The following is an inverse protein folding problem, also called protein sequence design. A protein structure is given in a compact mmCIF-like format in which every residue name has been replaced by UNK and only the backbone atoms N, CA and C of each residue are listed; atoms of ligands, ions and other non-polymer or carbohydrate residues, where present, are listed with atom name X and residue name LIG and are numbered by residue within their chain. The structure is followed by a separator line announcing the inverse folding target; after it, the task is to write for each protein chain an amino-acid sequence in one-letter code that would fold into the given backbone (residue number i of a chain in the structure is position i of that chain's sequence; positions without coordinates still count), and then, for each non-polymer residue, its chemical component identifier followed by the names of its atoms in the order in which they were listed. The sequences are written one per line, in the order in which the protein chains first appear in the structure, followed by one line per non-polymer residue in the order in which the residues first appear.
data_IF_155486142662
#
_entry.id   IF_155486142662
#
_cell.length_a   1.000
_cell.length_b   1.000
_cell.length_c   1.000
_cell.angle_alpha   90.00
_cell.angle_beta   90.00
_cell.angle_gamma   90.00
#
_symmetry.space_group_name_H-M   'P 1'
#
loop_
_entity.id
_entity.type
_entity.pdbx_description
1 polymer ?
#
# COMPACT_ATOMS: atom_id res chain seq x y z
N UNK A 1 -16.44 -14.27 -15.79
CA UNK A 1 -17.01 -12.65 -15.53
C UNK A 1 -18.37 -13.11 -16.44
N UNK A 2 -19.71 -12.52 -16.57
CA UNK A 2 -20.73 -12.24 -17.47
C UNK A 2 -20.17 -11.82 -18.86
N UNK A 3 -19.44 -10.99 -19.10
CA UNK A 3 -19.24 -10.08 -20.28
C UNK A 3 -17.81 -10.07 -20.39
N UNK A 4 -16.99 -9.88 -21.51
CA UNK A 4 -15.65 -8.87 -21.33
C UNK A 4 -15.68 -7.97 -20.44
N UNK A 5 -14.60 -7.39 -19.27
CA UNK A 5 -14.54 -6.28 -18.84
C UNK A 5 -13.12 -5.76 -18.40
N UNK A 6 -13.40 -4.75 -18.01
CA UNK A 6 -11.75 -4.17 -17.32
C UNK A 6 -12.43 -3.33 -15.81
N UNK A 7 -11.12 -3.73 -15.24
CA UNK A 7 -11.43 -3.68 -13.75
C UNK A 7 -10.67 -3.62 -12.66
N UNK A 8 -10.32 -2.59 -11.94
CA UNK A 8 -9.36 -2.65 -10.85
C UNK A 8 -9.87 -4.05 -9.57
N UNK A 9 -8.23 -4.81 -9.33
CA UNK A 9 -8.12 -5.52 -8.60
C UNK A 9 -7.60 -5.37 -6.85
N UNK A 10 -7.52 -5.87 -6.21
CA UNK A 10 -6.64 -5.47 -4.95
C UNK A 10 -6.69 -6.97 -3.90
N UNK A 11 -5.58 -7.07 -3.71
CA UNK A 11 -5.41 -8.15 -2.16
C UNK A 11 -5.50 -7.51 -0.85
N UNK A 12 -6.21 -7.15 0.41
CA UNK A 12 -6.33 -6.64 1.32
C UNK A 12 -5.42 -7.08 2.94
N UNK A 13 -4.50 -7.77 3.01
CA UNK A 13 -3.84 -7.98 3.64
C UNK A 13 -3.36 -7.19 4.52
N UNK A 14 -3.51 -7.27 5.47
CA UNK A 14 -3.67 -6.06 6.51
C UNK A 14 -2.58 -7.05 8.26
N UNK A 15 -1.56 -5.84 8.40
CA UNK A 15 -0.57 -6.75 9.05
C UNK A 15 -0.72 -6.13 10.42
N UNK A 16 -1.02 -6.99 11.86
CA UNK A 16 -0.61 -6.19 13.74
C UNK A 16 1.01 -6.02 13.55
N UNK A 17 0.83 -4.64 14.08
CA UNK A 17 2.37 -3.63 14.38
C UNK A 17 2.77 -3.78 15.58
N UNK A 18 4.43 -3.46 16.19
CA UNK A 18 4.50 -3.96 17.27
C UNK A 18 4.18 -2.87 18.36
N UNK A 19 4.15 -2.65 19.34
CA UNK A 19 3.40 -1.38 20.21
C UNK A 19 4.85 -0.46 20.16
N UNK A 20 6.25 -0.85 19.68
CA UNK A 20 7.28 0.09 19.87
C UNK A 20 6.96 1.18 18.18
N UNK A 21 7.21 2.13 18.57
CA UNK A 21 7.12 3.26 17.15
C UNK A 21 8.48 3.08 16.58
N UNK A 22 8.48 2.09 14.88
CA UNK A 22 9.45 2.08 14.14
C UNK A 22 10.94 0.66 14.08
N UNK A 23 9.67 0.02 15.33
CA UNK A 23 10.35 -1.07 15.68
C UNK A 23 10.16 -2.25 14.53
N UNK A 24 9.21 -2.36 13.32
CA UNK A 24 9.42 -2.98 11.86
C UNK A 24 9.63 -2.02 11.18
N UNK A 25 10.64 -2.81 10.34
CA UNK A 25 10.97 -2.18 8.74
C UNK A 25 9.89 -3.20 7.69
N UNK A 26 9.49 -2.28 6.58
CA UNK A 26 9.03 -2.63 5.65
C UNK A 26 10.28 -2.61 4.60
N UNK A 27 9.80 -3.77 4.16
CA UNK A 27 11.21 -4.32 2.88
C UNK A 27 10.36 -4.43 1.73
N UNK A 28 9.91 -3.71 0.81
CA UNK A 28 9.48 -4.10 -0.74
C UNK A 28 10.39 -4.41 -1.61
N UNK A 29 10.39 -5.19 -2.71
CA UNK A 29 11.17 -5.98 -3.49
C UNK A 29 11.38 -4.37 -4.33
N UNK A 30 11.81 -4.02 -5.02
CA UNK A 30 12.50 -3.69 -6.46
C UNK A 30 10.75 -2.79 -7.25
N UNK A 31 10.73 -1.70 -6.86
CA UNK A 31 9.90 -0.81 -7.29
C UNK A 31 10.33 0.34 -8.22
N UNK A 32 9.66 0.70 -9.40
CA UNK A 32 10.06 1.98 -10.44
C UNK A 32 9.05 3.12 -9.79
N UNK A 33 8.40 3.36 -9.03
CA UNK A 33 8.14 4.84 -8.52
C UNK A 33 7.03 4.88 -7.56
N UNK A 34 7.34 5.23 -6.41
CA UNK A 34 6.66 5.91 -5.29
C UNK A 34 5.51 7.19 -5.39
N UNK A 35 4.08 7.35 -5.06
CA UNK A 35 3.48 7.85 -5.19
C UNK A 35 2.54 8.11 -3.50
N UNK A 36 2.46 9.39 -3.46
CA UNK A 36 1.77 9.56 -1.90
C UNK A 36 0.23 9.52 -2.79
N UNK A 37 -0.65 9.91 -1.71
CA UNK A 37 -2.11 9.86 -1.86
C UNK A 37 -2.37 11.09 -2.44
N UNK A 38 -2.84 11.28 -3.44
CA UNK A 38 -3.73 12.82 -4.78
C UNK A 38 -5.09 13.03 -3.57
N UNK A 39 -4.85 12.92 -2.36
CA UNK A 39 -6.10 13.89 -1.26
C UNK A 39 -6.07 13.49 0.04
N UNK A 40 -6.96 13.75 1.15
CA UNK A 40 -6.67 13.37 2.65
C UNK A 40 -7.33 12.09 3.11
N UNK A 41 -6.84 10.94 3.92
CA UNK A 41 -7.63 9.70 3.94
C UNK A 41 -8.11 10.19 5.19
N UNK A 42 -7.64 10.65 6.34
CA UNK A 42 -8.32 11.19 7.45
C UNK A 42 -8.20 12.44 7.90
N UNK A 43 -9.05 13.48 7.48
CA UNK A 43 -8.92 15.08 7.49
C UNK A 43 -8.09 15.30 9.26
N UNK A 44 -7.38 16.14 9.07
CA UNK A 44 -6.37 16.35 10.24
C UNK A 44 -5.62 15.76 11.06
N UNK A 45 -5.53 14.04 10.01
CA UNK A 45 -4.14 13.46 10.69
C UNK A 45 -3.06 13.34 9.17
N UNK A 46 -3.05 13.99 8.50
CA UNK A 46 -2.34 14.28 7.28
C UNK A 46 -0.86 14.47 7.76
N UNK A 47 0.15 13.62 7.21
CA UNK A 47 1.29 13.40 7.07
C UNK A 47 2.37 13.55 6.13
N UNK A 48 2.27 13.08 4.40
CA UNK A 48 2.86 13.15 3.72
C UNK A 48 2.31 14.06 2.51
N UNK A 49 2.87 14.36 2.18
CA UNK A 49 2.47 15.73 0.55
C UNK A 49 1.42 15.25 -0.10
N UNK A 50 0.79 15.92 -0.86
CA UNK A 50 -0.60 15.47 -1.87
C UNK A 50 0.01 15.17 -2.98
N UNK A 51 0.16 14.16 -3.88
CA UNK A 51 0.41 13.96 -5.04
C UNK A 51 1.65 14.06 -5.81
N UNK A 52 2.33 13.23 -4.71
CA UNK A 52 4.05 13.46 -4.75
C UNK A 52 4.73 12.62 -5.54
N UNK A 53 5.53 12.32 -5.71
CA UNK A 53 6.53 11.55 -6.30
C UNK A 53 7.68 10.76 -5.40
N UNK A 54 7.81 9.44 -5.19
CA UNK A 54 8.90 9.61 -4.20
C UNK A 54 9.85 8.12 -5.20
N UNK A 55 11.33 7.40 -4.46
CA UNK A 55 11.82 6.43 -5.03
C UNK A 55 12.32 5.66 -3.83
N UNK A 56 12.14 5.94 -2.71
CA UNK A 56 12.76 5.33 -1.42
C UNK A 56 11.27 5.27 -0.33
N UNK A 57 11.14 5.30 0.57
CA UNK A 57 10.17 4.73 1.79
C UNK A 57 10.69 5.59 2.53
N UNK A 58 12.64 5.73 2.25
CA UNK A 58 13.25 6.16 3.56
C UNK A 58 12.90 7.93 4.10
N UNK A 59 12.62 8.51 2.53
CA UNK A 59 12.73 10.10 2.21
C UNK A 59 11.38 9.92 1.14
N UNK A 60 9.90 9.76 2.10
CA UNK A 60 9.00 10.30 1.65
C UNK A 60 8.28 12.16 1.61
N UNK A 61 7.95 12.80 0.65
CA UNK A 61 7.63 14.06 1.30
C UNK A 61 6.58 14.06 1.74
N UNK A 62 6.91 15.32 2.97
CA UNK A 62 6.18 15.33 4.07
C UNK A 62 5.52 16.54 3.54
N UNK A 63 4.05 16.74 4.05
CA UNK A 63 3.38 17.95 4.34
C UNK A 63 4.14 19.29 4.82
N UNK A 64 5.24 19.18 5.83
CA UNK A 64 5.88 20.51 6.18
C UNK A 64 7.19 21.30 5.46
N UNK A 65 7.43 20.00 4.28
CA UNK A 65 7.75 20.83 2.98
C UNK A 65 9.10 20.02 3.05
N UNK A 66 9.04 18.60 4.60
CA UNK A 66 10.68 17.80 4.47
C UNK A 66 10.22 16.64 3.72
N UNK A 67 11.23 15.70 3.96
CA UNK A 67 10.55 14.08 3.97
C UNK A 67 10.51 13.12 5.53
N UNK A 68 9.78 12.36 5.24
CA UNK A 68 9.64 11.31 6.17
C UNK A 68 10.35 10.27 6.26
N UNK A 69 10.66 8.99 6.91
CA UNK A 69 10.81 7.77 6.64
C UNK A 69 9.42 7.05 7.19
N UNK A 70 9.10 6.39 6.02
CA UNK A 70 7.49 5.60 6.05
C UNK A 70 7.99 4.09 6.18
N UNK A 71 9.34 4.04 5.62
CA UNK A 71 10.02 2.40 5.76
C UNK A 71 9.57 1.62 6.96
N UNK A 72 9.67 2.38 8.33
CA UNK A 72 9.72 2.22 9.66
C UNK A 72 8.48 2.19 10.22
N UNK A 73 7.93 1.44 10.91
CA UNK A 73 6.34 1.23 11.34
C UNK A 73 6.39 0.54 12.77
N UNK A 74 5.23 1.13 13.75
CA UNK A 74 4.44 2.37 13.37
C UNK A 74 5.24 3.17 13.39
N UNK A 75 4.45 4.35 12.74
CA UNK A 75 4.74 5.78 12.78
C UNK A 75 4.83 6.17 14.11
N UNK A 76 5.74 7.28 14.48
CA UNK A 76 5.38 8.02 15.33
C UNK A 76 3.93 9.05 15.59
N UNK A 77 3.76 9.57 14.00
CA UNK A 77 2.62 10.40 14.19
C UNK A 77 1.38 9.64 14.28
N UNK A 78 0.68 10.48 14.69
CA UNK A 78 -0.87 9.82 14.69
C UNK A 78 -1.52 9.81 13.12
N UNK A 79 -1.30 9.25 12.63
CA UNK A 79 -1.84 9.46 11.12
C UNK A 79 -2.93 8.35 10.32
N UNK A 80 -3.17 8.38 9.36
CA UNK A 80 -4.01 7.95 8.54
C UNK A 80 -3.09 8.11 6.61
N UNK A 81 -2.79 7.25 6.47
CA UNK A 81 -2.00 7.60 5.25
C UNK A 81 -2.18 6.39 4.39
N UNK A 82 -1.91 6.88 2.87
CA UNK A 82 -1.96 5.61 1.74
C UNK A 82 -0.63 5.97 0.89
N UNK A 83 0.08 5.08 0.79
CA UNK A 83 1.52 5.76 -0.49
C UNK A 83 1.22 4.03 -1.35
N UNK A 84 1.63 4.02 -2.72
CA UNK A 84 1.85 3.33 -3.72
C UNK A 84 3.04 3.24 -4.21
N UNK A 85 3.39 1.98 -4.19
CA UNK A 85 4.66 1.93 -4.97
C UNK A 85 4.43 1.07 -6.22
N UNK A 86 4.68 1.74 -7.65
CA UNK A 86 4.50 1.11 -8.91
C UNK A 86 5.08 0.13 -9.84
N UNK A 87 4.88 -0.80 -10.26
CA UNK A 87 6.09 -1.31 -10.62
C UNK A 87 6.76 -2.08 -10.20
N UNK A 88 6.39 -2.66 -8.74
CA UNK A 88 6.68 -3.64 -7.75
C UNK A 88 7.34 -4.86 -7.80
N UNK A 89 7.80 -5.89 -8.03
CA UNK A 89 8.20 -6.86 -7.70
C UNK A 89 7.63 -7.70 -6.77
N UNK A 90 6.43 -7.80 -6.96
CA UNK A 90 5.68 -9.21 -6.64
C UNK A 90 5.79 -9.63 -4.81
N UNK A 91 6.66 -8.96 -4.42
CA UNK A 91 6.82 -9.31 -2.99
C UNK A 91 6.95 -8.20 -2.09
N UNK A 92 6.75 -8.27 -0.80
CA UNK A 92 7.22 -6.98 0.43
C UNK A 92 7.54 -8.26 1.48
N UNK A 93 8.12 -7.60 2.63
CA UNK A 93 7.98 -8.35 4.18
C UNK A 93 8.25 -7.11 5.11
N UNK A 94 7.56 -7.49 5.96
CA UNK A 94 7.37 -6.94 7.04
C UNK A 94 8.79 -7.44 8.46
N UNK A 95 9.65 -6.68 8.37
CA UNK A 95 10.90 -7.02 9.74
C UNK A 95 10.38 -6.92 11.51
N UNK A 96 9.62 -7.51 12.07
CA UNK A 96 9.32 -6.73 13.10
C UNK A 96 10.80 -7.18 14.07
N UNK A 97 11.56 -6.43 13.64
CA UNK A 97 12.44 -6.67 14.93
C UNK A 97 12.56 -6.53 16.46
N UNK A 98 11.46 -5.63 16.59
CA UNK A 98 10.79 -5.24 18.23
C UNK A 98 10.06 -6.82 18.93
N UNK A 99 9.76 -8.04 17.85
CA UNK A 99 9.48 -9.46 18.48
C UNK A 99 9.80 -9.98 17.60
N UNK A 100 10.81 -9.93 17.00
CA UNK A 100 11.94 -10.97 16.14
C UNK A 100 11.71 -11.93 14.94
N UNK A 101 10.21 -11.23 14.49
CA UNK A 101 10.19 -12.44 13.44
C UNK A 101 9.83 -11.40 12.14
N UNK A 102 10.16 -11.81 10.78
CA UNK A 102 9.82 -11.50 9.15
C UNK A 102 8.53 -11.87 9.33
N UNK A 103 7.77 -11.26 8.83
CA UNK A 103 6.67 -12.20 8.00
C UNK A 103 6.83 -11.17 6.03
N UNK A 104 6.58 -12.16 5.10
CA UNK A 104 6.80 -11.97 3.57
C UNK A 104 5.67 -12.10 3.10
N UNK A 105 5.08 -11.34 1.96
CA UNK A 105 4.01 -11.38 1.26
C UNK A 105 4.89 -11.77 -0.06
N UNK A 106 4.31 -12.72 -0.75
CA UNK A 106 4.78 -12.62 -2.36
C UNK A 106 3.40 -13.24 -3.43
N UNK A 107 3.50 -12.20 -3.93
CA UNK A 107 2.10 -12.67 -5.16
C UNK A 107 2.36 -12.80 -6.74
N UNK A 108 1.79 -12.83 -7.20
CA UNK A 108 1.77 -12.86 -9.07
C UNK A 108 1.66 -11.43 -9.43
N UNK A 109 3.09 -10.65 -9.74
CA UNK A 109 3.20 -9.45 -9.77
C UNK A 109 2.17 -8.87 -11.50
N UNK A 110 2.08 -9.99 -12.52
CA UNK A 110 0.93 -9.30 -13.62
C UNK A 110 -0.01 -9.31 -13.32
N UNK A 111 -0.96 -9.47 -12.27
CA UNK A 111 -2.09 -9.47 -11.80
C UNK A 111 -2.16 -8.15 -10.82
N UNK A 112 -1.32 -8.10 -10.53
CA UNK A 112 -0.94 -7.15 -9.36
C UNK A 112 0.67 -6.10 -9.05
N UNK A 113 0.38 -5.18 -10.48
CA UNK A 113 2.04 -4.55 -10.64
C UNK A 113 2.17 -3.31 -9.56
N UNK A 114 1.59 -3.23 -8.52
CA UNK A 114 1.26 -2.08 -7.27
C UNK A 114 1.22 -2.56 -5.85
N UNK A 115 2.05 -2.00 -5.07
CA UNK A 115 1.75 -2.50 -3.97
C UNK A 115 0.94 -0.84 -3.10
N UNK A 116 0.12 -1.19 -2.45
CA UNK A 116 -0.36 0.36 -1.63
C UNK A 116 -0.41 -0.23 -0.21
N UNK A 117 0.36 0.63 0.26
CA UNK A 117 1.02 0.75 1.52
C UNK A 117 -0.64 1.73 2.41
N UNK A 118 -1.21 1.21 2.99
CA UNK A 118 -2.13 1.48 3.79
C UNK A 118 -1.89 1.86 5.66
N UNK A 119 -1.19 2.62 6.31
CA UNK A 119 -0.60 3.34 7.38
C UNK A 119 -2.07 3.94 8.05
N UNK A 120 -2.64 2.71 8.86
CA UNK A 120 -3.77 3.03 9.94
C UNK A 120 -3.19 3.13 11.10
N UNK A 121 -2.60 4.07 11.97
CA UNK A 121 -1.77 5.08 13.03
C UNK A 121 -2.74 5.44 13.76
N UNK A 122 -3.62 5.29 14.68
CA UNK A 122 -4.33 5.76 15.56
C UNK A 122 -5.15 6.98 15.15
N UNK A 123 -4.77 7.07 13.87
CA UNK A 123 -5.29 8.43 13.27
C UNK A 123 -7.25 8.52 12.93
N UNK A 124 -7.50 7.09 12.96
CA UNK A 124 -9.05 7.47 12.55
C UNK A 124 -9.56 7.27 14.79
N UNK A 125 -10.03 9.16 14.85
CA UNK A 125 -10.63 9.31 16.20
C UNK A 125 -12.20 8.72 16.42
N UNK A 126 -12.95 8.93 15.85
CA UNK A 126 -13.90 7.86 15.57
C UNK A 126 -14.19 6.68 15.87
N UNK A 127 -15.65 6.45 15.94
CA UNK A 127 -15.77 4.94 16.53
C UNK A 127 -15.97 4.01 15.50
N UNK A 128 -15.85 2.77 15.53
CA UNK A 128 -14.90 2.10 16.85
C UNK A 128 -14.12 2.20 17.08
N UNK A 129 -13.32 3.13 16.24
CA UNK A 129 -11.37 3.19 16.03
C UNK A 129 -10.63 3.91 17.65
N UNK A 130 -11.59 4.71 17.63
CA UNK A 130 -11.45 5.54 19.11
C UNK A 130 -9.74 5.96 19.30
N UNK A 131 -9.22 5.96 17.93
CA UNK A 131 -7.57 6.67 18.13
C UNK A 131 -6.56 5.11 18.46
N UNK A 132 -7.00 4.12 18.84
CA UNK A 132 -6.14 3.12 19.17
C UNK A 132 -5.68 1.82 18.02
N UNK A 133 -6.58 2.18 16.66
CA UNK A 133 -6.27 0.74 15.46
C UNK A 133 -4.87 1.04 15.31
N UNK A 134 -3.73 0.48 15.02
CA UNK A 134 -2.22 0.23 14.59
C UNK A 134 -2.28 -0.86 13.63
N UNK A 135 -2.48 -0.34 12.34
CA UNK A 135 -2.14 -1.65 11.55
C UNK A 135 -1.55 -1.21 9.98
N UNK A 136 -0.72 -2.11 9.78
CA UNK A 136 -0.05 -1.79 7.98
C UNK A 136 -0.80 -2.96 7.15
N UNK A 137 -1.50 -2.33 6.09
CA UNK A 137 -1.87 -2.54 4.89
C UNK A 137 -0.82 -2.77 3.98
N UNK A 138 -0.64 -4.13 3.90
CA UNK A 138 0.58 -4.47 2.67
C UNK A 138 -0.40 -5.05 1.03
N UNK A 139 -1.02 -4.04 0.46
CA UNK A 139 -1.86 -4.55 -0.10
C UNK A 139 -1.34 -4.39 -2.19
N UNK A 140 -1.28 -6.01 -2.73
CA UNK A 140 -1.10 -5.39 -4.29
C UNK A 140 -2.27 -5.45 -4.43
N UNK A 141 -1.99 -4.44 -5.37
CA UNK A 141 -3.56 -3.87 -6.37
C UNK A 141 -2.46 -4.00 -8.05
N UNK A 142 -3.72 -3.67 -8.72
CA UNK A 142 -3.80 -3.37 -10.24
C UNK A 142 -5.03 -2.19 -9.73
N UNK A 143 -4.48 -0.95 -9.23
CA UNK A 143 -5.80 0.08 -9.21
C UNK A 143 -4.97 1.07 -8.67
N UNK A 144 -5.97 2.32 -8.88
CA UNK A 144 -5.05 3.70 -8.29
C UNK A 144 -5.44 3.98 -6.70
N UNK A 145 -4.67 3.23 -6.09
CA UNK A 145 -4.86 3.88 -4.32
C UNK A 145 -5.90 2.91 -4.04
N UNK A 146 -6.36 1.72 -5.15
CA UNK A 146 -7.53 1.03 -4.37
C UNK A 146 -8.64 1.69 -4.97
N UNK A 147 -9.13 2.75 -5.24
CA UNK A 147 -9.81 3.48 -6.00
C UNK A 147 -10.65 2.51 -6.73
N UNK A 148 -12.13 2.77 -7.19
CA UNK A 148 -13.33 2.47 -8.13
C UNK A 148 -12.75 2.68 -9.56
N UNK A 149 -13.80 1.51 -10.24
CA UNK A 149 -13.47 1.18 -11.86
C UNK A 149 -13.43 2.90 -12.67
N UNK A 150 -14.26 4.11 -11.98
CA UNK A 150 -14.41 5.04 -12.67
C UNK A 150 -12.84 5.85 -13.13
N UNK A 151 -11.93 6.18 -11.90
CA UNK A 151 -10.62 6.40 -11.89
C UNK A 151 -9.64 5.50 -12.42
N UNK A 152 -10.03 4.10 -12.26
CA UNK A 152 -9.32 3.21 -12.51
C UNK A 152 -8.80 3.16 -14.35
N UNK A 153 -10.20 3.42 -14.99
CA UNK A 153 -10.22 3.37 -16.06
C UNK A 153 -9.82 4.61 -16.28
N UNK A 154 -10.26 5.79 -15.87
CA UNK A 154 -9.49 7.41 -16.73
C UNK A 154 -7.99 7.43 -16.96
N UNK A 155 -7.32 8.87 -17.54
CA UNK A 155 -5.83 8.82 -17.48
C UNK A 155 -5.89 9.19 -15.86
N UNK A 156 -5.26 8.52 -15.53
CA UNK A 156 -4.36 8.92 -14.11
C UNK A 156 -2.90 8.81 -14.34
N UNK A 157 -1.91 9.50 -13.32
CA UNK A 157 -0.98 9.60 -13.37
C UNK A 157 -0.27 8.44 -13.12
N UNK A 158 -0.75 7.34 -12.73
CA UNK A 158 -0.15 5.77 -12.66
C UNK A 158 -0.58 5.41 -13.66
N UNK A 159 -1.46 5.43 -14.88
CA UNK A 159 -1.90 4.62 -16.34
C UNK A 159 -0.33 5.03 -16.62
N UNK A 160 -0.38 6.78 -16.81
CA UNK A 160 0.36 7.13 -17.19
C UNK A 160 2.03 7.12 -17.89
N UNK A 161 2.04 6.38 -16.40
CA UNK A 161 3.25 5.75 -16.03
C UNK A 161 3.66 4.39 -16.77
N UNK A 162 2.56 4.07 -17.16
CA UNK A 162 3.38 2.48 -17.80
C UNK A 162 2.59 1.34 -16.92
N UNK A 163 2.18 1.82 -15.62
CA UNK A 163 1.74 0.47 -14.72
C UNK A 163 0.24 0.69 -14.96
N UNK A 164 -0.25 -0.58 -15.06
CA UNK A 164 -1.58 -1.38 -15.07
C UNK A 164 -2.30 -1.16 -13.82
N UNK A 165 -3.64 0.10 -14.08
CA UNK A 165 -4.56 0.12 -12.91
C UNK A 165 -6.06 -0.68 -13.17
N UNK A 166 -6.07 -1.20 -14.14
CA UNK A 166 -7.43 -2.13 -14.26
C UNK A 166 -6.83 -3.22 -15.08
N UNK A 167 -7.13 -4.64 -15.04
CA UNK A 167 -7.30 -5.45 -15.27
C UNK A 167 -8.40 -6.53 -16.64
N UNK A 168 -8.05 -6.52 -17.89
CA UNK A 168 -9.14 -7.22 -18.44
C UNK A 168 -9.08 -8.50 -17.72
N UNK A 169 -10.87 -8.44 -18.32
CA UNK A 169 -10.97 -9.80 -18.01
C UNK A 169 -12.27 -10.21 -19.03
N UNK A 170 -11.99 -11.73 -19.45
CA UNK A 170 -13.05 -11.97 -20.36
C UNK A 170 -14.38 -13.25 -19.93
N UNK A 171 -15.44 -12.98 -20.48
CA UNK A 171 -16.68 -13.75 -20.66
C UNK A 171 -16.34 -15.27 -20.34
N UNK A 172 -16.88 -15.99 -19.38
CA UNK A 172 -16.48 -17.29 -18.99
C UNK A 172 -15.02 -17.84 -18.73
N UNK A 173 -14.18 -16.91 -18.92
CA UNK A 173 -12.54 -17.57 -18.44
C UNK A 173 -12.85 -17.32 -16.80
N UNK A 174 -12.45 -18.50 -15.79
CA UNK A 174 -11.91 -18.48 -14.64
C UNK A 174 -10.71 -17.75 -14.42
N UNK A 175 -10.51 -16.46 -13.58
CA UNK A 175 -9.41 -15.92 -13.22
C UNK A 175 -8.91 -16.41 -12.18
N UNK A 176 -7.61 -16.90 -12.25
CA UNK A 176 -6.97 -17.56 -11.30
C UNK A 176 -5.47 -16.75 -10.91
N UNK A 177 -5.34 -16.35 -9.27
CA UNK A 177 -4.31 -16.27 -8.66
C UNK A 177 -3.18 -16.80 -7.57
N UNK A 178 -2.28 -16.37 -7.65
CA UNK A 178 -1.61 -17.01 -6.17
C UNK A 178 -0.85 -15.90 -5.17
N UNK A 179 -1.13 -16.50 -3.91
CA UNK A 179 -0.27 -15.65 -2.91
C UNK A 179 0.05 -16.13 -2.12
N UNK A 180 1.18 -16.01 -1.57
CA UNK A 180 1.80 -16.86 0.05
C UNK A 180 1.89 -15.56 0.91
N UNK A 181 1.74 -16.17 1.84
CA UNK A 181 2.08 -15.05 3.70
C UNK A 181 2.55 -15.89 4.46
N UNK A 182 4.02 -15.97 4.58
CA UNK A 182 4.99 -16.62 5.70
C UNK A 182 5.76 -15.84 6.53
N UNK A 183 6.10 -16.97 7.61
CA UNK A 183 6.64 -15.89 8.74
C UNK A 183 7.99 -16.78 9.26
N UNK A 184 9.23 -16.25 9.63
CA UNK A 184 10.23 -16.89 10.03
C UNK A 184 11.02 -16.04 10.64
N UNK A 185 11.51 -16.43 11.59
CA UNK A 185 12.46 -15.75 12.56
C UNK A 185 13.52 -15.10 12.12
N UNK A 186 13.87 -13.65 13.28
CA UNK A 186 14.85 -12.84 12.85
C UNK A 186 15.98 -13.54 13.42
#
# INVERSE_FOLDING_TARGET
MRENCRLPLGLHPTFRLPAVAGGARIEPARFDDGRTFPGNVEPGRELFAVDRRFSDLAVVPSRDGGARDASRVPLAADTEELLQLNGIDGSVALANAAEGYRVRLSWQKEHFPSLLLWYSNRGRSAAPWNGRHVALGMEPICSPFGLGPGTALADNPIARSGTPTARPFRAGETFLTRYRIEAEAL
#
